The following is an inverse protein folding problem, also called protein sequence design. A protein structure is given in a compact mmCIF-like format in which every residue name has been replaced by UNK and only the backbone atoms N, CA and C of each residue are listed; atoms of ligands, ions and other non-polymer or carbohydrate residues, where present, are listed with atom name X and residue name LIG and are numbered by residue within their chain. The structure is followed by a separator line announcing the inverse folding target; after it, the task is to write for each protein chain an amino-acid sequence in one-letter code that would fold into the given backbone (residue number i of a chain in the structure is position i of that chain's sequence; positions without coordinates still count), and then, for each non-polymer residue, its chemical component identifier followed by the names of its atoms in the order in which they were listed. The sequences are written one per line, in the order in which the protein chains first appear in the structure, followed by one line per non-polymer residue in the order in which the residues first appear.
data_IF_681026790433
#
_entry.id   IF_681026790433
#
_cell.length_a   1.000
_cell.length_b   1.000
_cell.length_c   1.000
_cell.angle_alpha   90.00
_cell.angle_beta   90.00
_cell.angle_gamma   90.00
#
_symmetry.space_group_name_H-M   'P 1'
#
loop_
_entity.id
_entity.type
_entity.pdbx_description
1 polymer ?
#
# COMPACT_ATOMS: atom_id res chain seq x y z
N UNK A 1 2.68 25.99 20.89
CA UNK A 1 1.75 26.36 19.84
C UNK A 1 2.61 25.13 18.83
N UNK A 2 1.25 24.33 18.26
CA UNK A 2 1.77 23.46 17.25
C UNK A 2 2.42 23.42 15.86
N UNK A 3 3.10 23.03 15.44
CA UNK A 3 3.81 24.13 14.18
C UNK A 3 2.89 22.61 12.89
N UNK A 4 2.57 22.96 11.60
CA UNK A 4 2.05 22.17 10.45
C UNK A 4 3.22 21.10 10.74
N UNK A 5 4.30 21.08 10.36
CA UNK A 5 5.66 20.14 10.27
C UNK A 5 5.16 19.07 11.61
N UNK A 6 4.63 19.81 12.83
CA UNK A 6 4.53 18.63 13.78
C UNK A 6 3.48 17.58 13.03
N UNK A 7 2.14 18.08 12.85
CA UNK A 7 0.85 17.71 12.96
C UNK A 7 1.56 16.69 11.57
N UNK A 8 2.13 17.12 10.57
CA UNK A 8 2.41 16.12 9.50
C UNK A 8 3.09 14.97 9.54
N UNK A 9 4.39 15.32 10.86
CA UNK A 9 4.71 14.42 10.91
C UNK A 9 4.42 13.46 12.22
N UNK A 10 3.10 13.62 12.96
CA UNK A 10 2.44 12.98 13.24
C UNK A 10 1.80 12.04 12.65
N UNK A 11 1.28 12.52 11.66
CA UNK A 11 0.05 11.84 10.96
C UNK A 11 1.06 10.64 9.48
N UNK A 12 2.61 11.11 10.20
CA UNK A 12 3.43 9.53 9.15
C UNK A 12 3.20 8.37 9.51
N UNK A 13 3.03 8.20 10.85
CA UNK A 13 2.69 7.58 11.82
C UNK A 13 1.50 6.74 11.53
N UNK A 14 0.21 7.50 10.93
CA UNK A 14 -1.02 6.93 10.40
C UNK A 14 -0.37 6.13 9.24
N UNK A 15 -1.44 4.91 9.57
CA UNK A 15 -0.99 3.59 8.31
C UNK A 15 -2.33 3.74 7.69
N UNK A 16 -2.46 3.64 6.07
CA UNK A 16 -3.50 3.05 5.43
C UNK A 16 -3.89 1.05 5.56
N UNK A 17 -4.78 1.13 6.15
CA UNK A 17 -4.66 -0.64 6.38
C UNK A 17 -4.84 -1.51 4.92
N UNK A 18 -5.03 -1.17 4.05
CA UNK A 18 -5.76 -1.49 2.60
C UNK A 18 -4.11 -1.61 1.74
N UNK A 19 -3.61 -0.30 2.12
CA UNK A 19 -2.35 -0.31 0.73
C UNK A 19 -0.80 -0.46 1.76
N UNK A 20 -0.61 -0.51 3.37
CA UNK A 20 0.09 -0.97 4.32
C UNK A 20 1.37 0.49 4.37
N UNK A 21 0.36 1.44 4.05
CA UNK A 21 1.77 2.69 4.24
C UNK A 21 1.16 3.80 4.69
N UNK A 22 1.94 5.03 5.53
CA UNK A 22 1.64 6.06 5.94
C UNK A 22 0.38 7.08 5.13
N UNK A 23 -0.20 7.50 5.58
CA UNK A 23 -1.13 8.41 4.87
C UNK A 23 -0.87 9.74 4.18
N UNK A 24 0.35 10.06 4.36
CA UNK A 24 1.07 11.26 4.23
C UNK A 24 2.10 10.96 2.62
N UNK A 25 2.66 10.11 3.33
CA UNK A 25 3.26 9.47 1.28
C UNK A 25 2.44 9.00 0.67
N UNK A 26 1.34 8.43 1.00
CA UNK A 26 -0.14 7.97 -0.10
C UNK A 26 -0.42 9.59 -0.68
N UNK A 27 0.00 10.78 -0.33
CA UNK A 27 -0.52 12.02 -0.53
C UNK A 27 -2.02 11.71 -0.52
N UNK A 28 -2.21 11.39 0.41
CA UNK A 28 -4.12 11.61 1.11
C UNK A 28 -4.15 12.57 2.07
N UNK A 29 -3.21 13.56 2.65
CA UNK A 29 -3.46 14.71 3.53
C UNK A 29 -3.30 15.82 2.47
N UNK A 30 -4.48 16.39 2.39
CA UNK A 30 -5.01 17.60 1.31
C UNK A 30 -3.94 18.76 1.75
N UNK A 31 -5.14 18.72 2.84
CA UNK A 31 -5.02 20.32 3.68
C UNK A 31 -4.41 20.28 5.01
N UNK A 32 -4.03 20.86 6.07
CA UNK A 32 -3.64 21.03 7.44
C UNK A 32 -3.34 22.26 7.82
N UNK A 33 -5.25 23.12 8.61
CA UNK A 33 -4.88 24.56 8.98
C UNK A 33 -4.97 24.36 10.47
N UNK A 34 -4.71 25.30 10.85
CA UNK A 34 -4.26 24.96 12.55
C UNK A 34 -4.68 26.86 12.97
N UNK A 35 -5.49 27.33 14.02
CA UNK A 35 -6.06 28.09 14.30
C UNK A 35 -5.86 28.40 15.57
N UNK A 36 -4.63 28.63 16.66
CA UNK A 36 -5.01 28.60 17.88
C UNK A 36 -4.27 27.11 18.45
N UNK A 37 -5.90 26.47 18.75
CA UNK A 37 -6.02 25.32 19.19
C UNK A 37 -6.29 24.19 18.57
N UNK A 38 -7.27 25.29 17.22
CA UNK A 38 -8.42 24.29 16.68
C UNK A 38 -7.01 23.99 15.53
N UNK A 39 -7.72 22.06 15.15
CA UNK A 39 -6.66 22.16 13.64
C UNK A 39 -7.40 21.21 13.25
N UNK A 40 -7.34 21.49 11.79
CA UNK A 40 -8.29 21.18 10.89
C UNK A 40 -7.48 20.31 9.62
N UNK A 41 -7.61 18.77 9.86
CA UNK A 41 -6.65 18.32 8.68
C UNK A 41 -7.78 17.42 7.81
N UNK A 42 -7.63 17.73 6.56
CA UNK A 42 -8.54 17.35 5.22
C UNK A 42 -7.71 15.77 4.86
N UNK A 43 -8.63 14.85 4.91
CA UNK A 43 -7.76 13.79 4.28
C UNK A 43 -8.35 13.30 3.17
N UNK A 44 -7.68 13.04 1.95
CA UNK A 44 -8.56 12.40 0.84
C UNK A 44 -8.41 11.22 0.61
N UNK A 45 -9.77 9.97 1.48
CA UNK A 45 -9.96 8.72 0.61
C UNK A 45 -9.98 8.36 -0.96
N UNK A 46 -9.15 7.20 -1.01
CA UNK A 46 -9.16 6.76 -2.71
C UNK A 46 -10.47 6.28 -3.15
N UNK A 47 -11.33 5.76 -2.03
CA UNK A 47 -12.79 5.46 -2.58
C UNK A 47 -13.58 6.39 -1.45
N UNK A 48 -14.61 6.48 -1.85
CA UNK A 48 -15.83 7.35 -1.20
C UNK A 48 -16.46 6.37 -0.76
N UNK A 49 -16.90 6.32 0.76
CA UNK A 49 -17.62 5.23 2.03
C UNK A 49 -16.56 4.19 1.74
N UNK A 50 -15.38 4.14 2.36
CA UNK A 50 -14.24 3.38 2.71
C UNK A 50 -15.02 2.72 4.04
N UNK A 51 -14.89 1.13 4.19
CA UNK A 51 -15.22 0.69 5.25
C UNK A 51 -14.55 1.16 6.28
N UNK A 52 -13.16 1.42 6.45
CA UNK A 52 -12.22 1.83 6.69
C UNK A 52 -11.71 3.42 7.41
N UNK A 53 -12.62 4.17 6.75
CA UNK A 53 -12.37 5.60 6.76
C UNK A 53 -12.50 6.01 8.28
N UNK A 54 -13.80 5.16 9.33
CA UNK A 54 -13.42 5.84 10.67
C UNK A 54 -12.49 5.39 11.06
N UNK A 55 -11.47 4.77 10.43
CA UNK A 55 -10.32 4.11 11.33
C UNK A 55 -9.26 5.09 11.27
N UNK A 56 -9.13 5.45 10.22
CA UNK A 56 -8.02 6.26 9.29
C UNK A 56 -8.54 7.69 9.73
N UNK A 57 -9.58 8.07 9.76
CA UNK A 57 -10.03 9.64 10.95
C UNK A 57 -9.55 9.52 12.35
N UNK A 58 -10.14 7.69 13.17
CA UNK A 58 -9.40 7.88 14.30
C UNK A 58 -7.73 7.74 14.88
N UNK A 59 -7.04 7.11 14.13
CA UNK A 59 -6.15 7.05 14.03
C UNK A 59 -5.28 8.29 13.60
N UNK A 60 -5.90 9.22 12.84
CA UNK A 60 -5.49 10.74 12.46
C UNK A 60 -5.41 11.46 13.63
N UNK A 61 -6.55 11.08 14.11
CA UNK A 61 -7.09 12.09 15.30
C UNK A 61 -6.44 11.91 16.38
N UNK A 62 -6.23 10.99 17.25
CA UNK A 62 -5.57 10.46 18.19
C UNK A 62 -3.28 10.44 18.06
N UNK A 63 -3.39 10.96 16.78
CA UNK A 63 -1.41 11.10 16.47
C UNK A 63 -1.71 12.73 16.32
N UNK A 64 -2.46 13.26 16.05
CA UNK A 64 -2.93 14.88 16.29
C UNK A 64 -2.89 15.18 17.69
N UNK A 65 -3.88 14.71 18.35
CA UNK A 65 -4.26 15.07 19.14
C UNK A 65 -2.75 14.66 20.82
N UNK A 66 -2.59 13.76 20.58
CA UNK A 66 -0.95 13.43 21.34
C UNK A 66 -0.08 14.20 21.06
N UNK A 67 0.18 15.65 20.29
CA UNK A 67 1.10 16.98 20.49
C UNK A 67 0.83 17.47 21.17
N UNK A 68 -0.21 17.63 22.00
CA UNK A 68 -0.75 18.38 23.06
C UNK A 68 -2.00 18.32 23.95
N UNK A 69 -2.17 18.32 24.89
CA UNK A 69 -3.52 17.96 25.49
C UNK A 69 -4.83 18.76 25.38
N UNK A 70 -4.44 19.85 25.24
CA UNK A 70 -5.43 21.36 24.75
C UNK A 70 -5.75 21.35 23.18
N UNK A 71 -5.77 20.32 22.48
CA UNK A 71 -5.98 20.51 21.09
C UNK A 71 -7.50 20.00 20.90
N UNK A 72 -8.16 21.08 19.94
CA UNK A 72 -8.94 20.60 19.08
C UNK A 72 -8.91 19.96 17.89
N UNK A 73 -8.94 19.08 17.47
CA UNK A 73 -8.81 18.19 16.69
C UNK A 73 -9.77 18.28 15.42
N UNK A 74 -10.31 18.42 14.36
CA UNK A 74 -11.34 18.11 13.53
C UNK A 74 -10.69 17.31 12.30
N UNK A 75 -10.80 15.87 11.64
CA UNK A 75 -10.98 15.42 10.38
C UNK A 75 -11.52 15.48 9.54
N UNK A 76 -11.43 16.16 8.86
CA UNK A 76 -12.53 16.00 7.63
C UNK A 76 -12.13 14.84 6.28
N UNK A 77 -13.15 13.97 5.89
CA UNK A 77 -12.42 13.55 5.06
C UNK A 77 -13.41 13.70 3.53
N UNK A 78 -12.72 13.27 2.53
CA UNK A 78 -13.08 13.59 0.90
C UNK A 78 -12.67 12.45 0.23
N UNK A 79 -13.27 12.65 -0.73
CA UNK A 79 -12.75 11.95 -1.99
C UNK A 79 -11.61 12.18 -3.08
N UNK A 80 -10.43 11.68 -3.05
CA UNK A 80 -9.37 11.73 -3.89
C UNK A 80 -10.14 12.42 -5.42
N UNK A 81 -9.75 13.03 -5.82
CA UNK A 81 -9.64 13.29 -7.59
C UNK A 81 -8.92 12.36 -8.00
N UNK A 82 -9.28 11.91 -9.50
CA UNK A 82 -9.26 11.27 -10.54
C UNK A 82 -7.41 11.45 -10.66
N UNK A 83 -6.89 12.85 -10.56
CA UNK A 83 -5.18 13.24 -11.02
C UNK A 83 -4.75 13.06 -9.33
N UNK A 84 -5.70 13.38 -8.48
CA UNK A 84 -4.37 12.17 -6.94
C UNK A 84 -4.41 11.14 -7.21
N UNK A 85 -5.47 10.49 -7.82
CA UNK A 85 -5.62 8.86 -7.88
C UNK A 85 -4.22 8.53 -8.46
N UNK A 86 -4.15 9.44 -9.51
CA UNK A 86 -3.27 8.69 -10.88
C UNK A 86 -1.66 9.33 -10.15
N UNK A 87 -1.57 10.29 -8.83
CA UNK A 87 -0.36 10.87 -8.88
C UNK A 87 0.12 9.52 -8.07
N UNK A 88 -0.89 9.38 -6.81
CA UNK A 88 -0.43 8.39 -5.90
C UNK A 88 0.23 6.92 -6.61
N UNK A 89 -0.77 6.63 -7.94
CA UNK A 89 -0.45 5.21 -8.63
C UNK A 89 0.94 5.50 -9.19
N UNK A 90 1.13 6.59 -9.49
CA UNK A 90 2.55 6.95 -10.36
C UNK A 90 3.69 7.16 -8.96
N UNK A 91 3.47 7.43 -7.43
CA UNK A 91 4.32 7.34 -6.82
C UNK A 91 4.45 5.88 -6.16
N UNK A 92 3.43 4.95 -5.87
CA UNK A 92 3.89 3.49 -5.90
C UNK A 92 4.21 2.72 -6.98
N UNK A 93 4.13 3.05 -7.86
CA UNK A 93 4.77 2.52 -9.34
C UNK A 93 6.26 2.67 -9.21
N UNK A 94 6.68 4.35 -9.11
CA UNK A 94 8.09 4.58 -9.11
C UNK A 94 8.98 3.70 -7.99
N UNK A 95 8.07 3.55 -6.71
CA UNK A 95 9.09 3.01 -5.70
C UNK A 95 9.14 1.64 -5.77
N UNK A 96 8.15 0.86 -6.73
CA UNK A 96 8.23 -0.51 -6.98
C UNK A 96 9.43 -0.67 -7.97
N UNK A 97 10.05 0.69 -8.54
CA UNK A 97 11.27 0.17 -9.30
C UNK A 97 12.54 0.50 -8.24
N UNK A 98 12.05 0.61 -7.50
CA UNK A 98 13.89 0.32 -6.45
C UNK A 98 13.18 -1.15 -5.76
N UNK A 99 14.01 -1.98 -6.48
CA UNK A 99 14.05 -3.74 -5.84
C UNK A 99 14.76 -3.35 -4.57
N UNK A 100 14.04 -2.94 -3.70
CA UNK A 100 15.00 -3.63 -2.43
C UNK A 100 14.53 -5.03 -2.66
N UNK A 101 16.17 -5.32 -3.54
CA UNK A 101 16.94 -6.46 -2.96
C UNK A 101 16.99 -6.92 -1.67
N UNK A 102 15.72 -7.48 -1.10
CA UNK A 102 15.38 -8.48 -0.20
C UNK A 102 15.57 -9.90 -1.80
N UNK A 103 16.68 -10.31 -1.83
CA UNK A 103 16.50 -11.79 -2.53
C UNK A 103 16.17 -12.48 -1.78
N UNK A 104 14.86 -12.54 -2.04
CA UNK A 104 13.54 -13.03 -1.30
C UNK A 104 14.51 -14.70 -0.97
N UNK A 105 14.70 -15.58 0.35
CA UNK A 105 15.16 -16.70 0.58
C UNK A 105 14.88 -17.95 -0.96
N UNK A 106 13.80 -17.90 -1.60
CA UNK A 106 13.69 -18.39 -2.95
C UNK A 106 14.29 -17.98 -3.98
N UNK A 107 14.74 -16.93 -3.82
CA UNK A 107 15.52 -16.30 -5.45
C UNK A 107 17.24 -17.16 -5.01
N UNK A 108 17.61 -16.79 -3.52
CA UNK A 108 18.72 -17.43 -3.12
C UNK A 108 19.06 -18.54 -3.77
N UNK A 109 18.00 -19.41 -3.58
CA UNK A 109 17.65 -20.87 -3.59
C UNK A 109 17.62 -21.63 -4.96
N UNK A 110 16.93 -20.67 -5.42
CA UNK A 110 16.23 -20.65 -6.99
C UNK A 110 17.41 -21.34 -8.01
N UNK A 111 18.07 -21.84 -8.29
CA UNK A 111 19.00 -22.15 -9.58
C UNK A 111 18.54 -22.57 -10.59
N UNK A 112 17.10 -21.98 -10.57
CA UNK A 112 16.39 -22.91 -12.18
C UNK A 112 17.03 -22.04 -13.28
N UNK A 113 17.91 -22.79 -14.17
CA UNK A 113 17.62 -22.04 -15.48
C UNK A 113 16.73 -21.86 -16.77
N UNK A 114 15.78 -22.91 -16.41
CA UNK A 114 14.52 -22.81 -17.30
C UNK A 114 13.31 -23.02 -16.53
N UNK A 115 12.33 -22.45 -16.70
CA UNK A 115 11.06 -22.91 -16.33
C UNK A 115 10.16 -23.33 -17.52
N UNK A 116 8.80 -24.53 -17.80
CA UNK A 116 8.32 -24.73 -18.42
C UNK A 116 6.95 -24.75 -18.12
N UNK A 117 6.16 -23.81 -18.59
CA UNK A 117 4.47 -23.53 -18.03
C UNK A 117 3.85 -24.38 -18.97
N UNK A 118 3.19 -25.33 -18.40
CA UNK A 118 1.76 -26.01 -19.47
C UNK A 118 0.56 -25.33 -18.77
N UNK A 119 -0.22 -24.94 -19.94
CA UNK A 119 -1.27 -24.42 -19.78
C UNK A 119 -2.57 -24.97 -20.36
N UNK A 120 -3.59 -24.73 -20.34
CA UNK A 120 -4.87 -24.97 -20.98
C UNK A 120 -5.77 -24.11 -21.03
N UNK A 121 -6.35 -23.57 -21.83
CA UNK A 121 -7.92 -22.85 -21.84
C UNK A 121 -8.91 -23.65 -21.03
N UNK A 122 -8.83 -25.04 -20.90
CA UNK A 122 -9.98 -25.78 -20.23
C UNK A 122 -9.21 -26.79 -19.50
N UNK A 123 -10.24 -26.75 -18.48
CA UNK A 123 -10.03 -28.10 -17.23
C UNK A 123 -10.48 -29.25 -17.58
N UNK A 124 -10.03 -30.40 -17.25
CA UNK A 124 -10.21 -31.71 -17.26
C UNK A 124 -9.67 -32.17 -18.67
N UNK A 125 -8.53 -31.51 -19.16
CA UNK A 125 -7.61 -32.07 -20.59
C UNK A 125 -6.84 -32.96 -20.32
N UNK A 126 -6.04 -33.13 -18.93
CA UNK A 126 -5.26 -33.90 -18.84
C UNK A 126 -3.72 -33.23 -18.62
N UNK A 127 -3.89 -31.77 -18.20
CA UNK A 127 -2.81 -30.82 -18.31
C UNK A 127 -1.98 -31.66 -17.08
N UNK A 128 -2.54 -31.88 -16.44
CA UNK A 128 -1.17 -32.63 -15.05
C UNK A 128 -0.44 -33.53 -15.26
N UNK A 129 -1.34 -34.40 -15.95
CA UNK A 129 -0.61 -35.73 -17.05
C UNK A 129 0.12 -35.22 -17.29
N UNK A 130 0.13 -34.67 -18.27
CA UNK A 130 1.11 -34.02 -19.24
C UNK A 130 2.03 -33.32 -19.11
N UNK A 131 2.32 -32.31 -17.78
CA UNK A 131 3.05 -32.47 -16.85
C UNK A 131 3.84 -32.85 -16.41
N UNK A 132 3.38 -34.13 -15.65
CA UNK A 132 4.12 -35.57 -15.02
C UNK A 132 5.23 -36.09 -16.02
N UNK A 133 4.23 -36.18 -17.09
CA UNK A 133 5.32 -36.64 -18.43
C UNK A 133 6.07 -36.29 -18.64
N UNK A 134 6.26 -34.73 -19.24
CA UNK A 134 6.95 -34.18 -19.41
C UNK A 134 8.15 -34.06 -18.52
N UNK A 135 7.80 -33.90 -16.92
CA UNK A 135 9.40 -33.56 -15.82
C UNK A 135 9.98 -35.30 -15.67
N UNK A 136 9.18 -36.24 -15.94
CA UNK A 136 9.74 -38.10 -16.55
C UNK A 136 10.23 -37.99 -17.21
N UNK A 137 10.35 -37.21 -18.38
CA UNK A 137 11.01 -37.29 -19.90
C UNK A 137 12.13 -36.56 -19.71
N UNK A 138 12.38 -35.12 -18.88
CA UNK A 138 13.69 -34.54 -18.81
C UNK A 138 14.25 -35.23 -17.96
N UNK A 139 13.90 -35.30 -16.50
CA UNK A 139 14.59 -36.49 -15.54
C UNK A 139 15.46 -37.48 -16.60
N UNK A 140 14.82 -38.01 -17.04
CA UNK A 140 15.48 -38.93 -17.66
C UNK A 140 16.81 -38.38 -18.64
N UNK A 141 16.73 -37.46 -19.32
CA UNK A 141 17.81 -36.93 -20.38
C UNK A 141 18.55 -36.19 -19.26
N UNK A 142 17.99 -35.94 -17.82
CA UNK A 142 19.56 -35.48 -16.87
C UNK A 142 19.38 -34.13 -17.30
N UNK A 143 18.44 -33.59 -17.70
CA UNK A 143 17.71 -32.06 -17.20
C UNK A 143 16.94 -31.78 -16.17
#
# INVERSE_FOLDING_TARGET
MVSKQQVMQALENVMDPEIGRNIVDLGMVREVQIDGNDIEVTIALTVPNCPLQDRIAGDAGDAVDALAEDLNVQINLTAMTDEEKQRMTETLRGQRQQPQQEESLAARMNNVKSVVAVMSGKGGVGKSTAAAMLAAGLRRKGL
#
